data_IF_311055834365
#
_entry.id   IF_311055834365
#
_cell.length_a   1.000
_cell.length_b   1.000
_cell.length_c   1.000
_cell.angle_alpha   90.00
_cell.angle_beta   90.00
_cell.angle_gamma   90.00
#
_symmetry.space_group_name_H-M   'P 1'
#
loop_
_entity.id
_entity.type
_entity.pdbx_description
1 polymer ?
#
# COMPACT_ATOMS: atom_id res chain seq x y z
N UNK A 1 -13.93 -19.22 -16.12
CA UNK A 1 -13.45 -20.04 -14.30
C UNK A 1 -12.32 -19.62 -14.46
N UNK A 2 -11.08 -20.27 -14.95
CA UNK A 2 -9.89 -19.83 -14.40
C UNK A 2 -9.43 -18.99 -15.23
N UNK A 3 -9.52 -17.51 -15.39
CA UNK A 3 -9.31 -16.61 -15.79
C UNK A 3 -9.85 -15.34 -14.79
N UNK A 4 -11.09 -16.01 -13.82
CA UNK A 4 -11.40 -15.31 -12.99
C UNK A 4 -10.59 -15.20 -11.50
N UNK A 5 -10.09 -16.82 -11.29
CA UNK A 5 -9.20 -16.93 -10.27
C UNK A 5 -7.65 -16.69 -10.52
N UNK A 6 -7.18 -16.17 -12.14
CA UNK A 6 -5.71 -15.36 -12.02
C UNK A 6 -5.86 -14.00 -12.04
N UNK A 7 -7.22 -13.07 -12.12
CA UNK A 7 -7.50 -12.10 -12.26
C UNK A 7 -7.49 -11.94 -10.41
N UNK A 8 -8.06 -12.68 -9.75
CA UNK A 8 -7.96 -12.64 -8.16
C UNK A 8 -6.40 -12.33 -7.05
N UNK A 9 -5.80 -13.94 -8.01
CA UNK A 9 -4.50 -13.87 -7.49
C UNK A 9 -3.63 -12.44 -7.97
N UNK A 10 -3.64 -11.98 -8.62
CA UNK A 10 -3.13 -11.15 -9.32
C UNK A 10 -3.00 -9.67 -8.15
N UNK A 11 -4.43 -9.33 -7.69
CA UNK A 11 -4.97 -8.26 -6.50
C UNK A 11 -4.27 -8.48 -5.48
N UNK A 12 -4.12 -9.97 -5.17
CA UNK A 12 -3.39 -10.17 -4.11
C UNK A 12 -2.01 -10.28 -3.90
N UNK A 13 -1.17 -10.53 -5.06
CA UNK A 13 0.15 -10.23 -5.10
C UNK A 13 0.56 -8.62 -4.99
N UNK A 14 -0.80 -8.12 -5.67
CA UNK A 14 -0.83 -6.35 -5.76
C UNK A 14 -0.70 -5.93 -4.10
N UNK A 15 -1.59 -6.03 -3.49
CA UNK A 15 -2.42 -5.53 -1.95
C UNK A 15 -1.08 -6.34 -1.39
N UNK A 16 -0.41 -7.60 -1.43
CA UNK A 16 0.73 -7.60 -0.52
C UNK A 16 1.89 -6.75 -0.68
N UNK A 17 2.18 -6.72 -1.89
CA UNK A 17 3.32 -5.11 -2.25
C UNK A 17 3.22 -4.20 -1.86
N UNK A 18 1.88 -3.55 -2.08
CA UNK A 18 1.34 -2.31 -1.54
C UNK A 18 1.31 -2.48 -0.03
N UNK A 19 1.01 -3.49 0.62
CA UNK A 19 1.04 -3.67 2.37
C UNK A 19 2.51 -3.01 2.88
N UNK A 20 3.63 -3.99 2.16
CA UNK A 20 4.66 -4.01 2.15
C UNK A 20 5.15 -3.05 2.32
N UNK A 21 5.27 -2.39 1.34
CA UNK A 21 5.97 -0.87 0.93
C UNK A 21 4.69 0.13 1.72
N UNK A 22 3.71 0.17 2.42
CA UNK A 22 3.18 1.00 3.00
C UNK A 22 3.81 1.08 4.72
N UNK A 23 4.08 -0.14 4.45
CA UNK A 23 4.82 -0.64 6.14
C UNK A 23 6.14 -0.20 6.15
N UNK A 24 7.20 -0.15 4.98
CA UNK A 24 8.40 0.18 4.58
C UNK A 24 8.24 2.42 5.01
N UNK A 25 7.39 2.69 4.27
CA UNK A 25 6.99 4.20 4.42
C UNK A 25 6.42 4.44 5.83
N UNK A 26 5.91 3.73 6.44
CA UNK A 26 5.84 4.45 8.16
C UNK A 26 6.93 4.15 8.98
N UNK A 27 7.91 3.14 8.52
CA UNK A 27 9.32 2.81 9.10
C UNK A 27 10.36 4.35 8.51
N UNK A 28 10.43 4.77 7.64
CA UNK A 28 10.84 6.15 7.42
C UNK A 28 10.06 7.13 7.67
N UNK A 29 8.88 7.34 7.54
CA UNK A 29 8.18 8.35 8.16
C UNK A 29 8.76 8.57 9.52
N UNK A 30 8.63 7.35 10.62
CA UNK A 30 8.97 7.38 11.80
C UNK A 30 10.60 7.99 12.22
N UNK A 31 11.55 7.34 11.41
CA UNK A 31 13.21 8.19 10.86
C UNK A 31 13.04 9.19 10.82
N UNK A 32 12.30 10.18 9.76
CA UNK A 32 12.46 11.26 9.89
C UNK A 32 11.99 12.17 10.74
N UNK A 33 11.05 11.83 11.50
CA UNK A 33 10.55 12.08 12.83
C UNK A 33 11.70 12.51 14.06
N UNK A 34 12.26 11.29 14.19
CA UNK A 34 13.44 11.46 15.08
C UNK A 34 14.50 12.18 14.88
N UNK A 35 14.96 12.12 13.39
CA UNK A 35 15.92 12.81 12.80
C UNK A 35 15.66 14.37 12.65
N UNK A 36 14.25 14.87 12.80
CA UNK A 36 13.98 16.29 12.58
C UNK A 36 13.83 16.72 10.99
N UNK A 37 13.94 15.82 10.85
CA UNK A 37 13.63 16.02 8.76
C UNK A 37 12.20 15.93 8.55
N UNK A 38 11.79 16.50 7.39
CA UNK A 38 10.39 16.72 6.94
C UNK A 38 9.57 15.34 6.41
N UNK A 39 9.23 14.81 7.04
CA UNK A 39 8.47 13.82 6.21
C UNK A 39 7.78 13.65 5.32
N UNK A 40 6.55 15.08 5.00
CA UNK A 40 5.18 15.10 3.99
C UNK A 40 5.53 14.63 3.05
N UNK A 41 6.48 14.33 2.36
CA UNK A 41 6.53 13.67 1.00
C UNK A 41 6.03 12.27 1.37
N UNK A 42 6.65 11.60 2.37
CA UNK A 42 6.50 10.39 3.06
C UNK A 42 4.86 9.90 3.43
N UNK A 43 4.58 10.72 4.04
CA UNK A 43 2.89 10.58 4.27
C UNK A 43 2.11 11.04 2.98
N UNK A 44 2.35 12.13 1.98
CA UNK A 44 1.69 11.76 1.01
C UNK A 44 1.79 10.80 0.03
N UNK A 45 2.92 10.08 -0.06
CA UNK A 45 3.01 8.59 -0.64
C UNK A 45 2.22 7.80 0.53
N UNK A 46 2.65 7.61 1.42
CA UNK A 46 1.90 6.64 2.40
C UNK A 46 0.24 6.94 2.31
N UNK A 47 -0.12 8.02 2.41
CA UNK A 47 -1.92 8.22 2.10
C UNK A 47 -2.12 7.90 1.04
N UNK A 48 -1.78 8.31 -0.43
CA UNK A 48 -2.29 7.60 -1.71
C UNK A 48 -1.84 6.08 -1.90
N UNK A 49 -0.89 5.38 -1.10
CA UNK A 49 -0.40 3.81 -1.30
C UNK A 49 -2.14 3.59 -0.22
N UNK A 50 -2.46 3.65 0.63
CA UNK A 50 -3.81 3.51 1.13
C UNK A 50 -5.44 3.65 0.37
N UNK A 51 -5.17 4.68 -0.55
CA UNK A 51 -6.50 4.38 -1.14
C UNK A 51 -6.23 3.53 -2.25
N UNK A 52 -5.21 3.25 -2.76
CA UNK A 52 -5.02 1.96 -3.56
C UNK A 52 -4.65 0.78 -3.11
N UNK A 53 -4.41 0.30 -1.79
CA UNK A 53 -4.91 -0.68 -0.85
C UNK A 53 -6.28 -0.99 -0.45
N UNK A 54 -7.20 0.45 -0.69
CA UNK A 54 -8.45 0.37 -0.66
C UNK A 54 -9.41 0.07 -1.65
N UNK A 55 -8.58 0.46 -2.62
CA UNK A 55 -9.73 -0.15 -3.98
C UNK A 55 -9.80 -1.53 -4.50
N UNK A 56 -8.52 -2.05 -3.98
CA UNK A 56 -7.91 -3.23 -4.34
C UNK A 56 -9.05 -4.49 -3.69
N UNK A 57 -8.80 -3.73 -2.20
CA UNK A 57 -9.83 -4.63 -1.66
C UNK A 57 -11.17 -4.70 -1.88
N UNK A 58 -11.84 -3.86 -2.33
CA UNK A 58 -13.11 -3.32 -3.15
C UNK A 58 -13.14 -4.19 -4.15
N UNK A 59 -12.36 -4.68 -4.79
CA UNK A 59 -12.51 -5.22 -6.34
C UNK A 59 -12.82 -6.44 -5.94
N UNK A 60 -11.48 -7.01 -4.56
CA UNK A 60 -11.50 -8.71 -4.31
C UNK A 60 -12.95 -8.81 -3.27
N UNK A 61 -13.92 -7.88 -3.05
CA UNK A 61 -14.96 -7.88 -2.10
C UNK A 61 -16.34 -8.30 -3.14
N UNK A 62 -15.88 -8.07 -4.41
CA UNK A 62 -16.95 -8.40 -5.46
C UNK A 62 -16.95 -9.61 -5.79
#
# INVERSE_FOLDING_TARGET
MIEVEYEVQDIFQELDEEIRKLLTLTHEIRIDVILDNDPEDKIKRALSLTEHIRSNLLRVRK
#
